data_IF_593264709210
#
_entry.id   IF_593264709210
#
_cell.length_a   1.000
_cell.length_b   1.000
_cell.length_c   1.000
_cell.angle_alpha   90.00
_cell.angle_beta   90.00
_cell.angle_gamma   90.00
#
_symmetry.space_group_name_H-M   'P 1'
#
loop_
_entity.id
_entity.type
_entity.pdbx_description
1 polymer ?
#
# COMPACT_ATOMS: atom_id res chain seq x y z
N UNK A 1 -3.13 8.89 -14.43
CA UNK A 1 -2.17 9.75 -13.91
C UNK A 1 -1.10 9.49 -12.45
N UNK A 2 -1.57 9.06 -12.10
CA UNK A 2 -1.04 8.82 -10.05
C UNK A 2 -0.03 7.53 -10.82
N UNK A 3 0.66 7.11 -11.43
CA UNK A 3 1.17 5.41 -11.67
C UNK A 3 2.71 5.81 -10.89
N UNK A 4 2.77 7.01 -11.17
CA UNK A 4 4.35 7.71 -10.69
C UNK A 4 4.45 7.85 -8.63
N UNK A 5 3.35 8.16 -8.40
CA UNK A 5 3.92 8.74 -7.27
C UNK A 5 3.50 7.96 -6.27
N UNK A 6 3.73 6.74 -5.97
CA UNK A 6 3.78 5.95 -5.06
C UNK A 6 5.75 5.75 -4.80
N UNK A 7 6.18 6.25 -6.27
CA UNK A 7 8.23 6.07 -6.55
C UNK A 7 8.73 7.51 -5.50
N UNK A 8 7.92 8.43 -5.22
CA UNK A 8 8.08 9.51 -4.42
C UNK A 8 7.56 9.80 -3.19
N UNK A 9 6.96 8.64 -2.44
CA UNK A 9 6.71 8.74 -1.17
C UNK A 9 7.56 8.91 0.23
N UNK A 10 7.22 10.13 0.63
CA UNK A 10 8.04 10.66 1.60
C UNK A 10 9.15 10.22 2.61
N UNK A 11 8.41 8.76 3.12
CA UNK A 11 8.54 7.63 3.56
C UNK A 11 9.86 6.73 3.11
N UNK A 12 9.95 6.67 1.98
CA UNK A 12 10.44 6.30 0.80
C UNK A 12 9.99 4.21 1.54
N UNK A 13 8.98 4.29 1.28
CA UNK A 13 7.94 2.82 2.03
C UNK A 13 8.08 2.09 0.29
N UNK A 14 7.78 1.14 0.77
CA UNK A 14 7.11 -0.07 -0.12
C UNK A 14 5.33 -0.27 -0.19
N UNK A 15 5.08 -0.23 -1.23
CA UNK A 15 3.52 -1.22 -1.10
C UNK A 15 3.55 -2.70 -1.85
N UNK A 16 2.39 -3.37 -0.97
CA UNK A 16 2.34 -4.67 -0.90
C UNK A 16 0.64 -5.05 -1.23
N UNK A 17 0.54 -6.08 -1.57
CA UNK A 17 -0.78 -6.31 -1.62
C UNK A 17 -1.23 -7.74 -1.31
N UNK A 18 -2.63 -7.92 -0.88
CA UNK A 18 -3.16 -8.83 0.10
C UNK A 18 -4.45 -9.12 -0.80
N UNK A 19 -4.58 -10.47 -0.74
CA UNK A 19 -5.84 -11.25 -1.73
C UNK A 19 -6.51 -11.71 -0.67
N UNK A 20 -8.26 -11.44 -0.29
CA UNK A 20 -8.83 -12.69 -0.03
C UNK A 20 -10.23 -13.05 -0.52
N UNK A 21 -10.12 -14.02 -1.25
CA UNK A 21 -11.37 -14.32 -2.27
C UNK A 21 -11.22 -13.60 -2.99
N UNK A 22 -12.60 -12.69 -3.44
CA UNK A 22 -12.61 -11.75 -4.25
C UNK A 22 -12.28 -10.01 -4.08
N UNK A 23 -11.56 -10.28 -2.30
CA UNK A 23 -11.03 -8.51 -1.88
C UNK A 23 -9.72 -8.62 -2.31
N UNK A 24 -9.76 -6.93 -2.58
CA UNK A 24 -8.09 -6.79 -2.69
C UNK A 24 -7.86 -5.54 -1.72
N UNK A 25 -6.98 -5.96 -1.34
CA UNK A 25 -6.27 -4.65 -0.75
C UNK A 25 -5.03 -4.41 -1.06
N UNK A 26 -5.04 -3.08 -0.82
CA UNK A 26 -3.06 -2.27 -1.30
C UNK A 26 -2.58 -1.44 -0.22
N UNK A 27 -1.44 -1.85 0.47
CA UNK A 27 -1.30 -1.39 1.80
C UNK A 27 0.45 -0.59 1.11
N UNK A 28 0.52 0.25 2.08
CA UNK A 28 2.21 0.96 2.46
C UNK A 28 2.19 -0.34 3.72
N UNK A 29 4.30 -1.09 3.51
CA UNK A 29 4.79 -1.08 4.58
C UNK A 29 5.49 0.05 5.46
N UNK A 30 5.04 0.26 6.25
CA UNK A 30 6.14 2.02 7.38
C UNK A 30 6.31 0.81 8.53
N UNK A 31 7.75 0.25 7.92
CA UNK A 31 8.69 -0.34 9.10
C UNK A 31 9.17 0.28 10.42
N UNK A 32 8.94 1.81 10.50
CA UNK A 32 9.30 2.49 11.14
C UNK A 32 8.03 2.29 12.57
N UNK A 33 6.52 2.05 12.04
CA UNK A 33 5.26 1.86 13.04
C UNK A 33 5.12 0.89 13.30
N UNK A 34 5.66 -0.05 12.47
CA UNK A 34 4.93 -1.42 12.57
C UNK A 34 3.91 -1.87 11.85
N UNK A 35 3.19 -1.32 11.12
CA UNK A 35 1.65 -0.95 11.00
C UNK A 35 1.73 -0.57 9.62
N UNK A 36 1.09 -1.76 8.81
CA UNK A 36 0.42 -1.58 7.33
C UNK A 36 -0.59 0.05 7.25
N UNK A 37 -0.76 0.23 6.23
CA UNK A 37 -1.25 1.27 6.18
C UNK A 37 -2.07 1.70 4.62
N UNK A 38 -3.66 1.28 4.68
CA UNK A 38 -4.00 0.74 3.36
C UNK A 38 -4.29 2.49 2.41
N UNK A 39 -3.80 1.61 1.23
CA UNK A 39 -3.88 3.07 0.12
C UNK A 39 -5.50 2.51 -0.80
N UNK A 40 -5.87 1.40 -0.56
CA UNK A 40 -6.48 0.86 -1.89
C UNK A 40 -7.72 -0.45 -1.39
N UNK A 41 -8.78 -0.10 -1.43
CA UNK A 41 -9.43 -1.48 -1.33
C UNK A 41 -10.59 -1.72 -1.97
N UNK A 42 -10.62 -3.09 -2.45
CA UNK A 42 -12.04 -3.50 -3.61
C UNK A 42 -12.22 -4.75 -2.68
N UNK A 43 -13.57 -4.34 -2.38
CA UNK A 43 -14.55 -5.37 -1.49
C UNK A 43 -15.42 -5.86 -2.95
#
# INVERSE_FOLDING_TARGET
ENLHKWLTDEKARDQFVVRYGADTEVLWNDPRQSKPELVYSRK
#
